data_IF_799559101194
#
_entry.id   IF_799559101194
#
_cell.length_a   1.000
_cell.length_b   1.000
_cell.length_c   1.000
_cell.angle_alpha   90.00
_cell.angle_beta   90.00
_cell.angle_gamma   90.00
#
_symmetry.space_group_name_H-M   'P 1'
#
loop_
_entity.id
_entity.type
_entity.pdbx_description
1 polymer ?
#
# COMPACT_ATOMS: atom_id res chain seq x y z
N UNK A 1 3.82 23.60 -12.93
CA UNK A 1 3.26 22.46 -13.72
C UNK A 1 2.27 21.42 -12.87
N UNK A 2 2.26 21.22 -11.98
CA UNK A 2 1.44 20.70 -11.09
C UNK A 2 -0.03 20.96 -10.99
N UNK A 3 -0.04 22.37 -10.35
CA UNK A 3 -0.91 23.10 -10.20
C UNK A 3 -2.09 24.18 -11.32
N UNK A 4 -1.12 23.87 -12.89
CA UNK A 4 -1.41 24.44 -13.69
C UNK A 4 -0.86 23.56 -14.96
N UNK A 5 -1.46 22.32 -15.23
CA UNK A 5 -0.79 21.78 -15.93
C UNK A 5 -2.05 22.24 -17.27
N UNK A 6 -1.00 22.12 -18.73
CA UNK A 6 -1.67 21.98 -19.75
C UNK A 6 -1.91 20.59 -20.61
N UNK A 7 -2.93 20.45 -19.80
CA UNK A 7 -3.23 18.62 -20.23
C UNK A 7 -4.64 18.81 -21.27
N UNK A 8 -4.44 18.18 -22.27
CA UNK A 8 -5.63 18.60 -23.57
C UNK A 8 -6.35 16.96 -23.03
N UNK A 9 -7.38 17.09 -24.26
CA UNK A 9 -8.43 15.61 -23.96
C UNK A 9 -7.09 14.85 -25.04
N UNK A 10 -6.00 15.32 -26.07
CA UNK A 10 -5.49 14.28 -26.56
C UNK A 10 -4.46 13.84 -25.60
N UNK A 11 -3.56 14.66 -24.82
CA UNK A 11 -2.91 14.06 -23.85
C UNK A 11 -3.75 13.23 -23.05
N UNK A 12 -4.82 13.40 -22.42
CA UNK A 12 -5.44 12.21 -21.50
C UNK A 12 -5.51 10.70 -22.87
N UNK A 13 -5.87 10.81 -23.88
CA UNK A 13 -5.92 10.14 -24.72
C UNK A 13 -4.77 9.31 -25.32
N UNK A 14 -3.81 10.15 -25.24
CA UNK A 14 -2.46 9.38 -25.38
C UNK A 14 -1.80 9.09 -24.54
N UNK A 15 -1.83 9.15 -23.01
CA UNK A 15 -1.77 8.91 -21.64
C UNK A 15 -2.55 8.17 -20.63
N UNK A 16 -3.88 8.26 -21.00
CA UNK A 16 -4.44 7.69 -20.00
C UNK A 16 -5.01 6.03 -20.86
N UNK A 17 -5.63 6.30 -21.69
CA UNK A 17 -6.85 5.65 -22.68
C UNK A 17 -7.02 5.50 -23.88
N UNK A 18 -7.29 5.14 -25.16
CA UNK A 18 -8.19 5.85 -26.47
C UNK A 18 -8.83 4.52 -26.96
N UNK A 19 -9.20 4.40 -27.49
CA UNK A 19 -9.58 3.02 -28.66
C UNK A 19 -8.48 2.83 -29.61
N UNK A 20 -8.02 1.70 -29.60
CA UNK A 20 -7.21 1.31 -31.01
C UNK A 20 -7.87 0.49 -32.25
N UNK A 21 -7.32 0.79 -33.63
CA UNK A 21 -7.63 -0.34 -34.60
C UNK A 21 -6.44 -0.41 -35.26
N UNK A 22 -6.45 -2.33 -34.84
CA UNK A 22 -5.01 -2.85 -35.31
C UNK A 22 -5.39 -3.01 -37.04
N UNK A 23 -6.63 -2.99 -37.71
CA UNK A 23 -6.74 -3.03 -38.67
C UNK A 23 -8.51 -3.12 -39.22
N UNK A 24 -8.84 -2.84 -40.57
CA UNK A 24 -9.74 -2.32 -41.05
C UNK A 24 -11.16 -3.82 -40.25
N UNK A 25 -10.29 -4.71 -40.49
CA UNK A 25 -11.33 -6.13 -40.04
C UNK A 25 -10.78 -6.38 -38.56
N UNK A 26 -9.92 -5.34 -37.94
CA UNK A 26 -9.53 -6.13 -36.09
C UNK A 26 -10.81 -5.65 -35.76
N UNK A 27 -10.71 -6.19 -34.50
CA UNK A 27 -11.84 -5.59 -33.41
C UNK A 27 -11.11 -4.54 -32.32
N UNK A 28 -11.80 -3.50 -32.22
CA UNK A 28 -11.68 -2.34 -31.64
C UNK A 28 -10.88 -3.00 -29.98
N UNK A 29 -9.88 -2.30 -29.51
CA UNK A 29 -9.29 -2.59 -28.56
C UNK A 29 -8.86 -1.12 -27.85
N UNK A 30 -8.66 -1.47 -26.25
CA UNK A 30 -8.44 -0.20 -25.12
C UNK A 30 -6.66 0.02 -25.59
N UNK A 31 -6.48 1.22 -25.39
CA UNK A 31 -4.77 1.32 -25.35
C UNK A 31 -4.81 2.30 -24.80
N UNK A 32 -3.13 3.24 -24.26
CA UNK A 32 -2.96 3.86 -23.61
C UNK A 32 -1.62 3.60 -22.71
N UNK A 33 -1.02 4.65 -22.38
CA UNK A 33 0.07 4.56 -21.09
C UNK A 33 -0.61 4.00 -20.16
N UNK A 34 -1.14 4.34 -19.31
CA UNK A 34 -1.99 4.17 -17.88
C UNK A 34 -2.23 2.91 -18.33
N UNK A 35 -3.84 2.77 -19.05
CA UNK A 35 -4.39 1.60 -19.25
C UNK A 35 -3.34 0.73 -19.49
N UNK A 36 -2.16 0.43 -20.50
CA UNK A 36 -1.16 -0.98 -20.94
C UNK A 36 -0.55 -0.53 -19.47
N UNK A 37 -0.14 -0.07 -18.72
CA UNK A 37 0.56 -0.37 -17.02
C UNK A 37 -0.32 -1.25 -16.08
N UNK A 38 -0.83 -0.40 -15.91
CA UNK A 38 -2.31 -1.12 -15.14
C UNK A 38 -2.74 -2.63 -15.29
N UNK A 39 -2.91 -2.65 -16.39
CA UNK A 39 -3.04 -4.02 -17.44
C UNK A 39 -2.03 -4.89 -16.96
N UNK A 40 -0.77 -4.28 -17.04
CA UNK A 40 0.50 -4.89 -16.69
C UNK A 40 0.39 -5.71 -15.08
N UNK A 41 0.03 -4.31 -14.54
CA UNK A 41 -0.04 -4.96 -13.13
C UNK A 41 -0.69 -5.81 -12.57
N UNK A 42 -2.06 -5.76 -13.27
CA UNK A 42 -3.28 -6.73 -12.80
C UNK A 42 -3.19 -8.48 -13.71
N UNK A 43 -1.63 -8.28 -14.13
CA UNK A 43 -1.31 -9.78 -15.00
C UNK A 43 -0.44 -10.51 -14.15
N UNK A 44 -0.35 -9.48 -12.41
CA UNK A 44 0.39 -10.71 -11.64
C UNK A 44 -0.92 -11.23 -11.11
N UNK A 45 -0.64 -12.03 -10.33
CA UNK A 45 -1.90 -12.74 -9.43
C UNK A 45 -1.62 -12.25 -7.87
N UNK A 46 0.02 -11.71 -7.42
CA UNK A 46 0.37 -11.27 -6.38
C UNK A 46 -0.46 -9.95 -6.20
N UNK A 47 -0.24 -9.25 -7.53
CA UNK A 47 -1.06 -8.13 -6.91
C UNK A 47 -2.28 -7.69 -7.33
N UNK A 48 -2.82 -8.56 -8.01
CA UNK A 48 -4.42 -8.99 -7.66
C UNK A 48 -4.84 -9.76 -6.74
N UNK A 49 -3.72 -10.39 -6.09
CA UNK A 49 -4.59 -10.29 -4.57
C UNK A 49 -4.15 -9.42 -3.31
N UNK A 50 -3.44 -8.51 -3.65
CA UNK A 50 -2.96 -7.81 -2.72
C UNK A 50 -4.18 -6.37 -3.27
N UNK A 51 -4.64 -6.10 -4.22
CA UNK A 51 -5.29 -5.23 -4.18
C UNK A 51 -6.80 -5.66 -4.09
N UNK A 52 -7.26 -6.72 -4.56
CA UNK A 52 -8.21 -7.47 -4.14
C UNK A 52 -8.12 -7.59 -2.29
N UNK A 53 -7.15 -8.22 -1.11
CA UNK A 53 -7.39 -8.20 -0.29
C UNK A 53 -7.44 -6.68 0.36
N UNK A 54 -6.97 -5.52 -0.08
CA UNK A 54 -6.78 -4.32 0.66
C UNK A 54 -8.58 -3.70 0.09
N UNK A 55 -8.95 -3.83 -0.95
CA UNK A 55 -10.12 -3.28 -1.71
C UNK A 55 -11.55 -4.05 -1.00
N UNK A 56 -11.29 -5.51 -0.13
CA UNK A 56 -12.35 -6.52 0.35
C UNK A 56 -12.34 -5.93 2.11
N UNK A 57 -10.88 -5.70 2.31
CA UNK A 57 -10.66 -5.25 3.92
C UNK A 57 -11.13 -4.14 4.43
N UNK A 58 -11.17 -2.88 3.51
CA UNK A 58 -11.56 -1.55 3.71
C UNK A 58 -12.58 -1.05 2.19
N UNK A 59 -13.34 -1.22 2.11
CA UNK A 59 -14.59 -1.02 0.83
C UNK A 59 -14.89 0.07 1.18
N UNK A 60 -15.61 0.40 2.28
CA UNK A 60 -16.45 1.87 2.55
C UNK A 60 -15.30 2.99 2.64
N UNK A 61 -13.90 3.19 2.20
CA UNK A 61 -13.13 4.10 2.11
C UNK A 61 -12.35 4.46 1.13
N UNK A 62 -11.49 5.49 1.04
CA UNK A 62 -10.79 5.74 -0.18
C UNK A 62 -9.65 4.52 -0.51
N UNK A 63 -9.68 3.56 0.60
CA UNK A 63 -8.00 2.72 0.37
C UNK A 63 -9.25 1.60 -0.58
N UNK A 64 -10.32 1.65 -0.17
CA UNK A 64 -10.92 0.39 -1.17
C UNK A 64 -11.05 0.31 -2.90
N UNK A 65 -10.82 1.61 -3.24
CA UNK A 65 -9.81 1.83 -4.43
C UNK A 65 -8.39 2.06 -4.90
N UNK A 66 -8.56 1.08 -6.41
CA UNK A 66 -6.95 1.20 -6.65
C UNK A 66 -6.52 2.53 -6.97
N UNK A 67 -5.29 3.40 -6.50
CA UNK A 67 -4.92 4.71 -6.97
C UNK A 67 -4.69 4.50 -8.63
N UNK A 68 -3.74 3.70 -9.15
CA UNK A 68 -3.20 3.69 -10.20
C UNK A 68 -4.62 3.50 -10.97
N UNK A 69 -5.68 3.11 -10.80
CA UNK A 69 -7.14 2.64 -11.99
C UNK A 69 -6.89 1.26 -12.05
N UNK A 70 -8.09 0.86 -12.21
CA UNK A 70 -8.79 -0.34 -12.44
C UNK A 70 -8.58 -0.78 -13.95
N UNK A 71 -7.94 -1.47 -14.93
CA UNK A 71 -8.42 -1.90 -16.70
C UNK A 71 -9.19 -1.64 -16.84
N UNK A 72 -10.59 -2.52 -15.94
CA UNK A 72 -11.38 -2.26 -16.13
C UNK A 72 -12.45 -1.10 -15.87
N UNK A 73 -11.86 -0.58 -15.38
CA UNK A 73 -12.54 1.31 -15.05
C UNK A 73 -12.56 2.11 -15.75
N UNK A 74 -10.99 2.00 -16.26
CA UNK A 74 -10.10 3.16 -16.78
C UNK A 74 -11.06 3.53 -17.70
N UNK A 75 -11.72 2.59 -18.81
CA UNK A 75 -12.15 3.37 -19.94
C UNK A 75 -13.34 4.36 -19.76
N UNK A 76 -13.65 3.95 -18.67
CA UNK A 76 -15.00 4.80 -18.21
C UNK A 76 -14.53 6.35 -17.89
N UNK A 77 -13.67 6.67 -18.17
CA UNK A 77 -12.82 8.12 -17.05
C UNK A 77 -12.87 8.74 -18.86
N UNK A 78 -13.51 9.92 -18.23
CA UNK A 78 -13.64 11.00 -19.44
C UNK A 78 -12.94 12.73 -19.15
N UNK A 79 -12.43 12.76 -20.18
CA UNK A 79 -11.88 14.38 -19.95
C UNK A 79 -12.47 15.36 -18.83
N UNK A 80 -13.16 15.26 -18.66
CA UNK A 80 -14.55 16.74 -18.14
C UNK A 80 -13.76 15.43 -16.42
N UNK A 81 -13.97 14.52 -16.48
CA UNK A 81 -14.13 13.45 -15.09
C UNK A 81 -12.95 13.70 -14.36
N UNK A 82 -11.46 13.99 -14.90
CA UNK A 82 -10.36 13.99 -14.58
C UNK A 82 -10.02 15.65 -15.06
N UNK A 83 -10.43 16.41 -15.75
CA UNK A 83 -10.28 17.83 -15.57
C UNK A 83 -10.70 18.36 -14.06
N UNK A 84 -12.01 17.87 -14.17
CA UNK A 84 -12.84 18.26 -12.55
C UNK A 84 -11.69 17.72 -11.35
N UNK A 85 -11.61 16.57 -11.21
CA UNK A 85 -10.79 15.62 -10.29
C UNK A 85 -9.16 16.36 -10.24
N UNK A 86 -8.66 16.90 -11.24
CA UNK A 86 -7.56 17.85 -11.13
C UNK A 86 -7.30 19.29 -10.41
N UNK A 87 -8.37 19.89 -10.72
CA UNK A 87 -9.28 21.29 -10.62
C UNK A 87 -9.54 21.18 -9.07
N UNK A 88 -10.04 20.42 -8.49
CA UNK A 88 -10.61 20.10 -7.13
C UNK A 88 -9.28 19.64 -5.88
N UNK A 89 -8.38 18.88 -6.12
CA UNK A 89 -7.75 18.52 -5.51
C UNK A 89 -6.02 19.09 -5.75
N UNK A 90 -5.25 19.40 -6.63
CA UNK A 90 -4.74 19.78 -7.17
C UNK A 90 -4.28 21.42 -7.16
N UNK A 91 -4.37 21.53 -5.75
CA UNK A 91 -4.15 23.46 -5.25
C UNK A 91 -3.31 23.33 -4.00
N UNK A 92 -2.24 24.67 -4.32
CA UNK A 92 -1.26 25.06 -3.14
C UNK A 92 -1.95 24.57 -1.72
N UNK A 93 -2.89 25.03 -1.14
CA UNK A 93 -3.88 24.66 0.14
C UNK A 93 -4.03 23.15 0.30
N UNK A 94 -3.48 22.23 -0.76
CA UNK A 94 -3.99 20.90 -0.46
C UNK A 94 -2.56 20.31 -0.42
N UNK A 95 -1.59 21.02 -0.75
CA UNK A 95 -0.24 20.47 -1.58
C UNK A 95 0.78 20.63 0.30
N UNK A 96 2.06 19.52 0.32
CA UNK A 96 2.80 19.29 1.10
C UNK A 96 4.30 19.62 0.27
N UNK A 97 4.96 20.50 1.19
CA UNK A 97 6.03 20.64 0.66
C UNK A 97 7.24 19.81 1.43
N UNK A 98 8.30 19.00 0.71
CA UNK A 98 8.89 18.67 1.23
C UNK A 98 10.25 18.70 0.45
N UNK A 99 11.45 18.57 1.31
CA UNK A 99 12.85 19.25 0.63
C UNK A 99 13.67 18.68 1.36
N UNK A 100 14.64 18.30 0.92
CA UNK A 100 15.87 17.55 0.97
C UNK A 100 17.21 17.55 0.06
N UNK A 101 18.34 18.35 1.08
CA UNK A 101 19.39 18.79 0.67
C UNK A 101 19.96 20.08 1.23
N UNK A 102 21.22 20.55 0.95
CA UNK A 102 22.30 21.85 1.62
C UNK A 102 21.65 22.85 1.00
N UNK A 103 20.65 22.74 -0.03
CA UNK A 103 20.63 24.39 -0.40
C UNK A 103 19.81 25.14 0.78
N UNK A 104 20.45 26.61 0.25
CA UNK A 104 20.17 28.09 1.37
C UNK A 104 18.59 27.94 1.85
N UNK A 105 18.00 27.41 2.77
CA UNK A 105 16.66 27.20 3.36
C UNK A 105 15.56 28.67 2.43
N UNK A 106 16.39 29.49 3.16
CA UNK A 106 15.81 30.87 2.91
C UNK A 106 15.17 31.44 1.55
N UNK A 107 16.17 30.94 0.67
CA UNK A 107 16.15 30.96 -0.87
C UNK A 107 14.92 30.03 -1.35
N UNK A 108 15.01 28.85 -0.96
CA UNK A 108 13.72 27.90 -0.85
C UNK A 108 12.53 28.06 -0.91
N UNK A 109 12.48 28.82 0.54
CA UNK A 109 11.34 29.00 1.19
C UNK A 109 10.53 30.46 0.29
N UNK A 110 12.24 31.57 -0.54
CA UNK A 110 11.63 32.67 -1.25
C UNK A 110 11.08 32.24 -2.55
N UNK A 111 11.63 31.18 -3.19
CA UNK A 111 10.57 30.73 -4.31
C UNK A 111 9.63 29.88 -4.17
N UNK A 112 9.25 29.07 -3.13
CA UNK A 112 7.82 28.92 -3.17
C UNK A 112 6.88 29.85 -2.69
N UNK A 113 7.07 30.41 -1.70
CA UNK A 113 6.40 31.62 -1.38
C UNK A 113 6.03 32.45 -2.78
N UNK A 114 7.04 32.90 -3.72
CA UNK A 114 6.90 33.90 -4.76
C UNK A 114 5.97 33.31 -5.59
N UNK A 115 5.61 31.84 -6.01
CA UNK A 115 5.21 30.53 -6.84
C UNK A 115 3.81 30.34 -6.09
N UNK A 116 3.77 30.21 -4.44
CA UNK A 116 2.46 30.05 -4.10
C UNK A 116 1.20 31.32 -3.89
N UNK A 117 2.20 32.49 -4.08
CA UNK A 117 1.08 33.78 -3.57
C UNK A 117 0.24 33.79 -4.51
N UNK A 118 0.38 33.69 -5.89
CA UNK A 118 -0.57 33.44 -7.09
C UNK A 118 -1.61 33.12 -6.54
N UNK A 119 -1.49 32.16 -5.60
CA UNK A 119 -2.89 31.23 -5.36
C UNK A 119 -3.99 31.94 -3.98
N UNK A 120 -5.77 31.75 -4.57
CA UNK A 120 -6.11 32.17 -3.26
C UNK A 120 -6.34 30.93 -2.49
N UNK A 121 -6.55 31.11 -1.81
CA UNK A 121 -6.77 29.97 -0.12
C UNK A 121 -8.30 29.19 -0.85
N UNK A 122 -8.05 28.01 -0.87
CA UNK A 122 -9.66 27.66 -1.20
C UNK A 122 -9.86 26.61 -0.07
N UNK A 123 -11.15 26.44 0.36
CA UNK A 123 -11.15 24.93 1.04
C UNK A 123 -11.00 24.11 0.25
N UNK A 124 -10.12 22.82 0.23
CA UNK A 124 -10.12 21.71 -0.22
C UNK A 124 -11.01 20.54 1.23
N UNK A 125 -11.72 19.72 0.62
CA UNK A 125 -12.52 18.83 1.61
C UNK A 125 -11.64 17.67 1.55
N UNK A 126 -11.32 16.84 2.23
CA UNK A 126 -10.36 15.53 1.85
C UNK A 126 -11.13 14.53 3.42
N UNK A 127 -12.00 13.59 3.17
CA UNK A 127 -12.32 13.34 4.20
C UNK A 127 -12.10 11.54 4.27
N UNK A 128 -10.78 11.63 4.77
CA UNK A 128 -10.39 9.81 5.01
C UNK A 128 -10.91 9.81 6.28
N UNK A 129 -12.00 8.55 6.17
CA UNK A 129 -12.87 7.72 6.53
C UNK A 129 -12.09 6.33 7.18
N UNK A 130 -11.91 6.27 8.72
CA UNK A 130 -12.00 4.80 8.86
C UNK A 130 -12.70 4.04 8.35
N UNK A 131 -12.25 2.13 8.23
CA UNK A 131 -13.09 1.56 7.70
C UNK A 131 -14.01 0.70 9.06
N UNK A 132 -15.10 1.20 8.82
CA UNK A 132 -16.14 0.62 10.16
C UNK A 132 -15.86 -1.28 10.67
N UNK A 133 -15.63 -1.46 11.86
CA UNK A 133 -15.27 -2.48 12.10
C UNK A 133 -16.02 -3.85 11.51
N UNK A 134 -16.15 -4.54 11.58
CA UNK A 134 -16.95 -5.77 11.03
C UNK A 134 -17.10 -6.73 12.50
N UNK A 135 -18.30 -6.80 12.53
CA UNK A 135 -18.91 -7.40 13.26
C UNK A 135 -18.50 -8.99 13.58
N UNK A 136 -17.82 -9.35 12.21
CA UNK A 136 -18.01 -11.35 12.01
C UNK A 136 -17.09 -11.19 11.02
N UNK A 137 -15.94 -12.46 10.86
CA UNK A 137 -15.12 -12.48 9.64
C UNK A 137 -15.64 -12.67 8.13
N UNK A 138 -15.48 -11.70 7.35
CA UNK A 138 -15.78 -12.15 6.20
C UNK A 138 -14.93 -12.73 5.09
N UNK A 139 -15.22 -13.51 4.45
CA UNK A 139 -14.95 -14.72 3.46
C UNK A 139 -15.53 -13.60 2.12
N UNK A 140 -14.18 -13.94 0.89
CA UNK A 140 -14.56 -13.40 -0.37
C UNK A 140 -13.29 -14.14 -1.13
N UNK A 141 -13.80 -14.47 -2.32
CA UNK A 141 -13.17 -14.97 -3.15
C UNK A 141 -13.24 -14.45 -4.63
N UNK A 142 -11.99 -14.03 -5.17
CA UNK A 142 -12.11 -13.45 -6.38
C UNK A 142 -11.23 -14.48 -7.56
N UNK A 143 -11.77 -14.68 -8.50
CA UNK A 143 -11.17 -14.91 -9.95
C UNK A 143 -9.97 -14.72 -10.05
N UNK A 144 -9.00 -15.27 -10.88
CA UNK A 144 -8.04 -14.37 -11.58
C UNK A 144 -7.60 -15.27 -12.95
N UNK A 145 -7.46 -14.85 -13.80
CA UNK A 145 -6.55 -15.38 -14.96
C UNK A 145 -5.61 -15.95 -14.70
N UNK A 146 -5.50 -17.27 -14.84
CA UNK A 146 -4.14 -18.13 -14.39
C UNK A 146 -3.70 -18.51 -15.79
N UNK A 147 -2.32 -18.47 -16.06
CA UNK A 147 -2.08 -19.34 -17.17
C UNK A 147 -1.75 -20.70 -17.51
N UNK A 148 -1.75 -20.94 -18.52
CA UNK A 148 -1.35 -22.21 -18.89
C UNK A 148 -0.45 -22.92 -18.14
N UNK A 149 -1.09 -23.87 -17.18
CA UNK A 149 -0.42 -24.92 -15.85
C UNK A 149 -2.08 -25.35 -15.10
N UNK A 150 -0.85 -25.71 -13.53
CA UNK A 150 -1.63 -25.84 -12.51
C UNK A 150 -2.25 -24.79 -12.35
N UNK A 151 -3.87 -24.39 -11.85
CA UNK A 151 -4.22 -23.76 -11.55
C UNK A 151 -4.34 -23.53 -9.79
N UNK A 152 -3.42 -22.74 -9.39
CA UNK A 152 -3.18 -22.74 -7.92
C UNK A 152 -3.89 -21.36 -7.13
N UNK A 153 -4.35 -21.50 -5.97
CA UNK A 153 -4.93 -20.49 -5.36
C UNK A 153 -3.79 -19.90 -4.44
N UNK A 154 -4.33 -18.22 -4.00
CA UNK A 154 -3.74 -17.96 -3.34
C UNK A 154 -4.92 -17.82 -2.08
N UNK A 155 -4.82 -17.61 -0.75
CA UNK A 155 -5.34 -17.12 0.31
C UNK A 155 -4.70 -16.69 1.27
N UNK A 156 -5.44 -15.30 2.09
CA UNK A 156 -4.88 -15.03 3.00
C UNK A 156 -6.01 -14.50 4.10
N UNK A 157 -5.83 -14.35 5.59
CA UNK A 157 -6.08 -13.78 6.29
C UNK A 157 -5.67 -12.18 6.55
N UNK A 158 -6.92 -11.70 6.95
CA UNK A 158 -6.45 -9.84 7.10
C UNK A 158 -7.39 -9.42 7.96
N UNK A 159 -6.42 -8.38 9.09
CA UNK A 159 -7.09 -7.47 10.39
C UNK A 159 -6.93 -6.61 9.95
N UNK A 160 -7.72 -5.33 10.10
CA UNK A 160 -7.42 -3.85 10.77
C UNK A 160 -7.02 -4.13 11.90
N UNK A 161 -5.81 -3.14 12.37
CA UNK A 161 -5.06 -2.77 13.33
C UNK A 161 -5.35 -1.85 14.08
N UNK A 162 -4.92 -0.77 13.58
CA UNK A 162 -5.61 0.47 14.42
C UNK A 162 -4.72 1.96 14.02
N UNK A 163 -4.86 2.70 13.96
CA UNK A 163 -4.23 4.37 13.69
C UNK A 163 -3.32 4.39 13.53
N UNK A 164 -2.83 4.54 12.58
CA UNK A 164 -1.17 4.77 11.75
C UNK A 164 -1.01 6.35 12.67
N UNK A 165 -1.28 7.02 12.83
CA UNK A 165 -1.30 8.27 14.08
C UNK A 165 0.16 8.12 15.33
N UNK A 166 -0.42 6.88 15.68
CA UNK A 166 0.45 6.04 16.59
C UNK A 166 1.93 5.48 16.27
N UNK A 167 2.69 6.25 16.80
CA UNK A 167 4.31 5.81 15.74
C UNK A 167 4.81 5.01 16.63
N UNK A 168 4.32 4.93 17.92
CA UNK A 168 4.72 3.08 18.76
C UNK A 168 4.44 2.60 18.21
N UNK A 169 3.22 2.57 18.22
CA UNK A 169 2.07 1.48 17.83
C UNK A 169 2.27 0.86 16.39
N UNK A 170 2.55 1.89 15.34
CA UNK A 170 2.95 1.21 14.43
C UNK A 170 4.17 0.51 14.35
N UNK A 171 5.05 0.97 15.06
CA UNK A 171 7.03 0.36 15.15
C UNK A 171 6.32 -0.74 15.62
N UNK A 172 5.32 -1.25 16.83
CA UNK A 172 5.05 -2.37 17.28
C UNK A 172 4.72 -3.50 16.37
N UNK A 173 3.70 -2.78 15.42
CA UNK A 173 3.21 -3.66 14.71
C UNK A 173 4.64 -4.48 13.25
N UNK A 174 5.14 -3.08 13.24
CA UNK A 174 6.01 -3.74 12.34
C UNK A 174 7.22 -4.63 12.89
N UNK A 175 7.31 -4.38 14.18
CA UNK A 175 8.31 -5.47 14.61
C UNK A 175 7.47 -6.91 14.94
N UNK A 176 6.52 -6.57 15.31
CA UNK A 176 5.58 -7.91 15.49
C UNK A 176 5.37 -8.94 14.30
N UNK A 177 5.39 -7.98 12.93
CA UNK A 177 5.31 -8.43 11.47
C UNK A 177 6.74 -9.43 11.00
N UNK A 178 7.55 -8.94 11.42
CA UNK A 178 9.13 -9.12 11.32
C UNK A 178 9.28 -10.34 12.20
N UNK A 179 9.06 -10.52 13.15
CA UNK A 179 8.88 -11.54 14.20
C UNK A 179 7.98 -12.86 13.65
N UNK A 180 6.70 -12.47 13.38
CA UNK A 180 5.89 -13.51 12.93
C UNK A 180 6.25 -14.14 11.74
N UNK A 181 6.76 -13.32 10.78
CA UNK A 181 7.39 -13.70 9.36
C UNK A 181 8.35 -13.02 8.55
N UNK A 182 9.24 -11.89 9.00
CA UNK A 182 10.38 -11.48 8.36
C UNK A 182 10.80 -12.41 8.09
N UNK A 183 11.50 -13.49 8.78
CA UNK A 183 13.22 -14.11 8.58
C UNK A 183 12.35 -15.81 8.35
N UNK A 184 13.20 -16.57 8.21
CA UNK A 184 12.90 -18.06 7.49
C UNK A 184 12.37 -18.93 8.92
N UNK A 185 13.22 -18.61 9.95
CA UNK A 185 12.81 -19.01 11.41
C UNK A 185 12.01 -18.33 12.09
N UNK A 186 11.35 -17.43 11.69
CA UNK A 186 9.69 -16.84 11.78
C UNK A 186 8.91 -17.76 12.31
N UNK A 187 8.29 -17.69 13.49
CA UNK A 187 7.53 -18.99 13.72
C UNK A 187 6.35 -19.16 13.03
N UNK A 188 5.42 -18.02 12.37
CA UNK A 188 4.45 -18.17 11.15
C UNK A 188 4.47 -18.86 10.12
N UNK A 189 6.04 -18.00 9.80
CA UNK A 189 6.49 -18.42 8.42
C UNK A 189 6.23 -20.05 8.18
N UNK A 190 7.72 -20.28 9.21
CA UNK A 190 8.02 -21.25 9.60
C UNK A 190 6.78 -22.41 9.21
N UNK A 191 5.79 -22.17 10.49
CA UNK A 191 4.76 -22.99 10.03
C UNK A 191 4.13 -23.00 9.40
N UNK A 192 3.53 -22.29 8.11
CA UNK A 192 3.02 -22.12 6.50
C UNK A 192 3.23 -22.77 6.29
N UNK A 193 5.35 -22.38 6.16
CA UNK A 193 6.14 -23.35 4.60
C UNK A 193 6.31 -25.09 5.28
N UNK A 194 6.61 -25.35 6.37
CA UNK A 194 6.79 -26.90 6.56
C UNK A 194 5.22 -27.19 6.68
N UNK A 195 4.07 -27.00 6.35
CA UNK A 195 2.94 -27.60 6.29
C UNK A 195 2.73 -28.37 5.16
N UNK A 196 3.85 -27.53 3.83
CA UNK A 196 3.81 -28.43 2.45
C UNK A 196 2.23 -27.87 1.89
N UNK A 197 1.44 -26.77 2.40
CA UNK A 197 0.18 -27.34 1.64
C UNK A 197 0.55 -25.66 0.82
N UNK A 198 1.37 -24.71 0.64
CA UNK A 198 1.44 -24.03 -0.45
C UNK A 198 2.90 -23.73 -0.81
N UNK A 199 3.41 -22.61 -1.80
CA UNK A 199 5.01 -22.96 -2.23
C UNK A 199 5.11 -21.48 -1.65
N UNK A 200 4.68 -20.77 -0.89
CA UNK A 200 5.26 -19.35 -0.13
C UNK A 200 4.50 -18.73 0.31
N UNK A 201 4.30 -17.75 1.42
CA UNK A 201 3.61 -16.51 1.77
C UNK A 201 3.04 -15.80 0.79
N UNK A 202 1.87 -14.89 1.19
CA UNK A 202 1.04 -14.01 0.96
C UNK A 202 0.88 -13.31 1.79
N UNK A 203 0.45 -12.23 1.50
CA UNK A 203 0.10 -10.70 2.56
C UNK A 203 0.87 -9.68 2.89
N UNK A 204 1.94 -9.62 2.98
CA UNK A 204 3.16 -8.87 2.94
C UNK A 204 2.94 -8.68 4.41
N UNK A 205 2.41 -8.67 5.37
CA UNK A 205 2.50 -8.53 6.86
C UNK A 205 1.66 -7.47 7.60
N UNK A 206 2.46 -6.82 7.92
CA UNK A 206 2.08 -5.04 8.55
C UNK A 206 2.16 -4.23 7.38
N UNK A 207 0.86 -3.68 6.97
CA UNK A 207 0.77 -2.44 6.30
C UNK A 207 0.40 -0.99 6.89
N UNK A 208 0.93 -0.34 7.46
CA UNK A 208 1.05 0.91 8.40
C UNK A 208 1.26 1.95 6.90
N UNK A 209 0.49 2.52 6.12
CA UNK A 209 0.80 3.48 5.57
C UNK A 209 -0.84 4.39 5.07
N UNK A 210 -2.06 2.70 5.28
CA UNK A 210 -3.32 4.12 5.28
C UNK A 210 -3.74 5.33 6.32
N UNK A 211 -4.52 5.10 7.06
CA UNK A 211 -5.26 5.66 7.86
C UNK A 211 -5.29 5.11 9.18
N UNK A 212 -5.39 3.72 8.73
CA UNK A 212 -5.61 2.37 9.77
C UNK A 212 -4.40 1.66 8.98
N UNK A 213 -3.56 0.94 10.04
CA UNK A 213 -2.88 -0.22 9.57
C UNK A 213 -3.79 -1.69 9.50
N UNK A 214 -3.07 -2.39 8.78
CA UNK A 214 -4.18 -3.49 8.63
C UNK A 214 -2.33 -4.96 8.63
N UNK A 215 -2.84 -6.00 8.92
CA UNK A 215 -1.79 -7.04 8.90
C UNK A 215 -2.49 -8.08 7.72
N UNK A 216 -1.87 -8.54 7.05
CA UNK A 216 -2.21 -9.86 6.10
C UNK A 216 -0.96 -11.17 5.85
N UNK A 217 -1.35 -11.83 6.04
CA UNK A 217 -0.80 -13.19 5.82
C UNK A 217 -1.55 -14.59 5.48
N UNK A 218 -0.64 -15.27 4.48
CA UNK A 218 -1.68 -16.06 4.25
C UNK A 218 -0.30 -16.99 3.18
N UNK A 219 -0.72 -18.31 2.36
CA UNK A 219 -0.17 -18.99 1.49
C UNK A 219 -0.59 -18.65 -0.10
N UNK A 220 0.18 -18.75 -0.99
CA UNK A 220 0.30 -18.98 -2.78
C UNK A 220 0.52 -20.02 -2.96
N UNK A 221 0.23 -20.47 -4.17
CA UNK A 221 0.39 -21.84 -4.62
C UNK A 221 -0.25 -23.03 -4.08
N UNK A 222 -1.49 -22.67 -3.38
CA UNK A 222 -2.00 -23.90 -2.67
C UNK A 222 -3.08 -24.48 -4.14
N UNK A 223 -3.87 -25.76 -3.26
CA UNK A 223 -5.21 -26.63 -3.98
C UNK A 223 -6.76 -25.52 -3.06
N UNK A 224 -7.06 -25.42 -4.07
CA UNK A 224 -8.15 -24.37 -3.87
C UNK A 224 -9.32 -24.53 -2.33
N UNK A 225 -9.37 -26.49 -2.40
CA UNK A 225 -9.63 -27.01 -0.97
C UNK A 225 -8.88 -27.15 0.19
N UNK A 226 -7.58 -26.40 0.67
CA UNK A 226 -7.11 -26.43 1.30
C UNK A 226 -6.95 -25.10 1.85
N UNK A 227 -7.83 -24.08 1.55
CA UNK A 227 -7.93 -22.79 1.87
C UNK A 227 -8.38 -22.73 3.47
N UNK A 228 -9.23 -23.70 3.90
CA UNK A 228 -9.76 -24.11 5.28
C UNK A 228 -8.14 -24.02 6.03
N UNK A 229 -7.39 -25.36 5.73
CA UNK A 229 -6.68 -25.75 6.28
C UNK A 229 -5.84 -24.64 6.45
N UNK A 230 -5.26 -24.12 5.75
CA UNK A 230 -4.33 -22.85 5.74
C UNK A 230 -5.09 -21.54 6.74
N UNK A 231 -6.37 -21.76 6.66
CA UNK A 231 -6.70 -20.52 7.60
C UNK A 231 -6.72 -21.31 9.72
N UNK A 232 -7.39 -22.40 9.44
CA UNK A 232 -6.83 -22.90 10.65
C UNK A 232 -5.61 -23.10 10.80
N UNK A 233 -4.28 -23.32 10.07
CA UNK A 233 -3.15 -23.40 10.56
C UNK A 233 -2.48 -21.63 11.41
N UNK A 234 -2.74 -20.91 10.42
CA UNK A 234 -2.89 -19.19 11.22
C UNK A 234 -3.50 -19.14 12.21
N UNK A 235 -4.45 -19.56 12.50
CA UNK A 235 -5.41 -19.00 13.75
C UNK A 235 -4.42 -19.90 14.98
N UNK A 236 -4.54 -21.35 14.84
CA UNK A 236 -3.49 -21.80 15.60
C UNK A 236 -2.28 -21.83 15.97
N UNK A 237 -1.67 -21.42 15.27
CA UNK A 237 -0.78 -20.69 15.19
C UNK A 237 -0.32 -19.48 15.97
N UNK A 238 -0.77 -18.69 15.93
CA UNK A 238 -0.73 -17.08 16.54
C UNK A 238 -1.73 -17.55 17.95
N UNK A 239 -3.04 -18.58 17.94
CA UNK A 239 -3.33 -19.10 19.57
C UNK A 239 -2.19 -19.67 20.54
N UNK A 240 -1.47 -20.45 19.32
CA UNK A 240 -0.05 -21.23 20.33
C UNK A 240 1.29 -20.00 20.79
N UNK A 241 1.19 -18.83 20.16
CA UNK A 241 1.94 -17.94 20.50
C UNK A 241 1.71 -17.28 21.27
N UNK A 242 0.31 -16.93 21.29
CA UNK A 242 -0.54 -16.05 22.53
C UNK A 242 -0.49 -16.93 23.82
N UNK A 243 -0.18 -18.45 23.84
CA UNK A 243 -0.48 -18.87 25.23
C UNK A 243 1.02 -19.75 25.74
N UNK A 244 2.00 -19.37 24.70
CA UNK A 244 3.66 -19.78 25.10
C UNK A 244 4.47 -18.81 25.29
N UNK A 245 4.03 -17.76 24.33
CA UNK A 245 4.90 -16.89 24.70
C UNK A 245 5.41 -17.06 23.33
N UNK A 246 6.46 -15.94 22.73
CA UNK A 246 7.51 -15.80 21.69
C UNK A 246 8.76 -15.92 21.91
N UNK A 247 9.97 -16.70 22.04
CA UNK A 247 11.05 -16.82 22.19
C UNK A 247 11.48 -15.67 22.47
N UNK A 248 12.63 -15.59 23.65
CA UNK A 248 13.19 -14.11 23.65
C UNK A 248 14.54 -13.79 22.82
N UNK A 249 14.98 -14.89 22.57
CA UNK A 249 15.91 -14.79 21.11
C UNK A 249 15.83 -14.23 19.55
N UNK A 250 14.50 -15.24 19.31
CA UNK A 250 13.07 -14.46 18.30
C UNK A 250 13.16 -13.16 18.50
N UNK A 251 12.69 -12.56 19.34
CA UNK A 251 12.40 -10.88 19.73
C UNK A 251 13.22 -9.97 19.47
N UNK A 252 14.51 -10.61 20.61
CA UNK A 252 15.76 -9.77 20.57
C UNK A 252 16.52 -9.85 18.83
N UNK A 253 16.65 -10.86 18.28
CA UNK A 253 16.72 -10.90 16.55
C UNK A 253 16.47 -9.56 15.89
N UNK A 254 14.83 -9.94 16.10
CA UNK A 254 14.02 -9.23 15.17
C UNK A 254 13.87 -8.08 15.49
N UNK A 255 14.29 -7.36 16.69
CA UNK A 255 14.59 -6.17 17.26
C UNK A 255 15.95 -5.39 16.72
N UNK A 256 17.07 -6.10 16.55
CA UNK A 256 18.27 -6.19 16.46
C UNK A 256 18.24 -5.42 14.78
N UNK A 257 17.38 -6.41 14.30
CA UNK A 257 17.54 -6.18 12.36
C UNK A 257 16.85 -5.19 12.12
N UNK A 258 15.52 -4.75 12.58
CA UNK A 258 14.62 -3.77 12.30
C UNK A 258 15.61 -2.40 12.76
N UNK A 259 16.09 -2.29 14.21
CA UNK A 259 16.87 -1.37 15.03
C UNK A 259 17.94 -0.60 13.57
N UNK A 260 18.59 -1.69 13.04
CA UNK A 260 19.54 -1.95 12.11
C UNK A 260 18.99 -0.93 11.27
N UNK A 261 18.61 -1.77 10.78
CA UNK A 261 17.83 -0.93 9.61
C UNK A 261 17.26 0.50 9.56
N UNK A 262 16.60 1.24 10.78
CA UNK A 262 16.10 1.86 10.86
C UNK A 262 17.65 2.70 10.85
N UNK A 263 18.97 3.15 11.60
CA UNK A 263 19.98 3.26 12.13
C UNK A 263 20.74 3.30 10.75
N UNK A 264 20.63 2.52 9.95
CA UNK A 264 21.53 2.68 8.39
C UNK A 264 20.84 3.36 7.44
N UNK A 265 19.70 3.76 7.68
CA UNK A 265 18.83 4.35 6.86
C UNK A 265 19.16 4.04 5.09
N UNK A 266 18.85 2.44 5.05
CA UNK A 266 19.20 1.97 4.61
C UNK A 266 17.53 1.53 2.81
N UNK A 267 17.97 2.68 2.28
CA UNK A 267 17.23 3.16 1.42
C UNK A 267 16.47 2.41 0.16
N UNK A 268 17.94 1.07 -0.13
CA UNK A 268 17.91 0.95 -1.23
C UNK A 268 18.09 1.08 -2.46
N UNK A 269 17.46 1.17 -3.86
CA UNK A 269 17.42 1.64 -5.22
C UNK A 269 16.77 3.02 -4.85
N UNK A 270 16.26 3.87 -3.73
CA UNK A 270 15.50 5.14 -3.94
C UNK A 270 16.57 6.18 -2.56
N UNK A 271 16.26 7.31 -3.58
CA UNK A 271 16.87 8.71 -3.29
C UNK A 271 16.69 8.87 -1.62
N UNK A 272 17.65 9.11 -0.70
CA UNK A 272 17.57 9.32 0.30
C UNK A 272 16.57 10.26 0.80
N UNK A 273 16.33 11.48 0.53
CA UNK A 273 15.32 12.78 0.57
C UNK A 273 14.13 11.64 0.28
N UNK A 274 13.75 10.82 -0.69
CA UNK A 274 12.48 10.20 -0.91
C UNK A 274 12.00 9.02 -0.60
N UNK A 275 13.05 8.37 0.01
CA UNK A 275 13.05 7.41 1.30
C UNK A 275 12.52 8.12 2.52
N UNK A 276 12.78 9.33 2.89
CA UNK A 276 12.39 9.87 4.09
C UNK A 276 11.03 10.53 3.98
N UNK A 277 10.62 11.21 2.85
CA UNK A 277 9.24 11.62 2.27
C UNK A 277 8.31 10.37 2.79
N UNK A 278 8.64 9.41 2.23
CA UNK A 278 7.79 8.50 2.22
C UNK A 278 8.08 7.77 3.37
N UNK A 279 8.72 7.72 4.20
CA UNK A 279 8.50 7.09 5.66
C UNK A 279 6.99 8.12 6.30
N UNK A 280 7.64 9.72 6.17
CA UNK A 280 6.58 10.58 7.27
C UNK A 280 5.34 10.80 6.61
N UNK A 281 5.15 10.50 5.60
CA UNK A 281 4.09 10.88 4.40
C UNK A 281 2.69 10.04 5.04
N UNK A 282 2.55 9.02 5.57
CA UNK A 282 1.52 8.63 6.42
C UNK A 282 0.99 9.13 8.06
N UNK A 283 1.66 9.75 8.15
CA UNK A 283 1.69 10.37 9.98
C UNK A 283 1.47 11.89 9.45
N UNK A 284 2.34 12.34 8.66
CA UNK A 284 1.33 13.78 7.78
C UNK A 284 0.22 14.23 7.38
N UNK A 285 -0.03 13.17 6.43
CA UNK A 285 -1.52 13.65 5.46
C UNK A 285 -2.56 13.04 6.44
N UNK A 286 -2.45 12.34 7.60
CA UNK A 286 -3.43 12.28 8.56
C UNK A 286 -3.65 12.73 9.83
N UNK A 287 -2.87 14.25 9.49
CA UNK A 287 -2.63 15.09 10.46
C UNK A 287 -1.53 14.41 12.27
N UNK A 288 -0.54 14.06 11.59
CA UNK A 288 0.40 14.09 12.48
C UNK A 288 1.39 14.64 12.44
N UNK A 289 2.42 14.93 13.84
CA UNK A 289 3.80 15.32 12.70
C UNK A 289 4.77 14.77 12.35
N UNK A 290 5.06 15.22 11.32
CA UNK A 290 5.88 13.97 10.24
C UNK A 290 6.96 13.93 11.14
N UNK A 291 7.39 14.71 12.09
CA UNK A 291 8.92 14.74 12.29
C UNK A 291 8.76 13.43 13.07
N UNK A 292 7.87 13.25 14.19
CA UNK A 292 7.37 11.87 15.06
C UNK A 292 7.57 10.86 14.36
N UNK A 293 7.74 10.76 12.81
CA UNK A 293 7.90 9.25 11.87
C UNK A 293 9.15 8.99 11.94
N UNK A 294 10.54 10.75 12.28
CA UNK A 294 11.96 10.36 12.02
C UNK A 294 12.76 9.53 13.25
N UNK A 295 11.61 9.89 14.85
CA UNK A 295 12.14 9.78 15.91
C UNK A 295 11.87 8.18 16.42
N UNK A 296 12.65 7.23 16.08
CA UNK A 296 13.04 5.85 16.49
C UNK A 296 13.21 5.62 17.74
N UNK A 297 14.38 6.00 18.61
CA UNK A 297 14.85 5.35 19.49
C UNK A 297 13.99 5.34 21.01
N UNK A 298 13.15 6.40 21.20
CA UNK A 298 12.49 6.36 22.15
C UNK A 298 11.29 5.13 21.87
N UNK A 299 10.79 5.54 20.88
CA UNK A 299 9.39 3.74 20.50
C UNK A 299 10.22 2.87 20.77
N UNK A 300 11.59 2.68 20.56
CA UNK A 300 12.65 1.29 20.31
C UNK A 300 12.54 0.72 21.57
N UNK A 301 12.49 1.78 23.08
CA UNK A 301 12.95 1.41 24.25
C UNK A 301 11.38 1.26 25.52
N UNK A 302 10.26 1.30 24.75
CA UNK A 302 9.31 0.65 25.35
C UNK A 302 8.91 -0.56 24.89
#
# INVERSE_FOLDING_TARGET
AVFYPRISEKTLQQEGWHYELGGLDAPLTYSGVVFNEMKGVYSSPDAVMGDFTRTTLMPDTIYGHNYGGDPAVIPDLTYANFKRFHETYYHPSNARFFFYGDDPLEERLRLVDAFITEFQPIPVKIDIQKQPRWSEPKRTVKPYEAGEGDARSQMTLSWLLGDTKDVDLALAWSLLSHILTGTPASPLRKALIDSGLGEDLTGGGADPYGIEAYFSVGLKGIAGEDADKVEALILDTLKQLTSDGIDRETVAASMNTVEFGMRELNTGGYPRGIALMIGMLPTWIHGGDPMDALGFEAPLQK
#
